data_IF_122338307073
#
_entry.id   IF_122338307073
#
_cell.length_a   1.000
_cell.length_b   1.000
_cell.length_c   1.000
_cell.angle_alpha   90.00
_cell.angle_beta   90.00
_cell.angle_gamma   90.00
#
_symmetry.space_group_name_H-M   'P 1'
#
loop_
_entity.id
_entity.type
_entity.pdbx_description
1 polymer ?
#
# COMPACT_ATOMS: atom_id res chain seq x y z
N UNK A 1 21.89 -6.16 -12.44
CA UNK A 1 22.68 -6.14 -13.86
C UNK A 1 23.36 -7.59 -14.05
N UNK A 2 23.94 -8.09 -12.95
CA UNK A 2 24.46 -9.56 -13.10
C UNK A 2 23.45 -10.68 -13.50
N UNK A 3 22.11 -10.43 -12.77
CA UNK A 3 21.45 -11.48 -13.08
C UNK A 3 20.38 -11.51 -14.50
N UNK A 4 20.58 -10.25 -15.21
CA UNK A 4 20.40 -9.98 -16.49
C UNK A 4 21.16 -11.30 -17.49
N UNK A 5 22.43 -10.27 -17.31
CA UNK A 5 23.68 -10.88 -18.16
C UNK A 5 23.30 -12.35 -17.95
N UNK A 6 23.32 -13.21 -16.93
CA UNK A 6 23.27 -14.19 -16.69
C UNK A 6 22.18 -15.41 -17.29
N UNK A 7 20.88 -14.96 -17.54
CA UNK A 7 20.36 -15.09 -18.12
C UNK A 7 20.53 -14.88 -19.55
N UNK A 8 20.77 -13.90 -20.09
CA UNK A 8 21.43 -13.98 -21.86
C UNK A 8 22.25 -15.30 -21.86
N UNK A 9 23.14 -15.16 -21.44
CA UNK A 9 23.88 -16.08 -21.58
C UNK A 9 23.75 -17.62 -21.66
N UNK A 10 23.00 -17.81 -20.84
CA UNK A 10 22.15 -19.09 -20.57
C UNK A 10 21.42 -19.40 -21.86
N UNK A 11 20.76 -18.25 -22.07
CA UNK A 11 19.64 -18.75 -23.29
C UNK A 11 20.62 -18.89 -24.80
N UNK A 12 21.64 -17.95 -25.04
CA UNK A 12 22.58 -18.07 -25.76
C UNK A 12 23.20 -19.25 -26.21
N UNK A 13 23.54 -19.94 -24.85
CA UNK A 13 24.12 -21.60 -24.85
C UNK A 13 22.91 -22.35 -25.14
N UNK A 14 21.84 -22.67 -25.09
CA UNK A 14 20.46 -23.25 -25.24
C UNK A 14 20.66 -23.11 -27.08
N UNK A 15 20.13 -21.82 -27.08
CA UNK A 15 20.65 -21.53 -28.86
C UNK A 15 21.32 -22.67 -29.74
N UNK A 16 22.87 -22.33 -29.07
CA UNK A 16 23.72 -23.36 -29.71
C UNK A 16 23.47 -24.34 -29.64
N UNK A 17 23.07 -25.23 -28.23
CA UNK A 17 22.61 -26.78 -28.29
C UNK A 17 21.70 -27.20 -28.89
N UNK A 18 20.54 -26.15 -29.22
CA UNK A 18 19.41 -26.57 -30.37
C UNK A 18 19.94 -26.53 -31.44
N UNK A 19 21.11 -26.14 -31.88
CA UNK A 19 21.76 -25.51 -33.50
C UNK A 19 22.42 -27.02 -33.68
N UNK A 20 22.83 -27.63 -32.51
CA UNK A 20 23.93 -28.78 -32.32
C UNK A 20 23.07 -30.06 -32.21
N UNK A 21 21.36 -30.00 -32.63
CA UNK A 21 20.72 -31.12 -32.22
C UNK A 21 20.61 -31.85 -30.82
N UNK A 22 21.23 -31.32 -29.58
CA UNK A 22 21.79 -32.03 -28.36
C UNK A 22 20.11 -31.38 -27.38
N UNK A 23 19.60 -30.65 -27.82
CA UNK A 23 18.28 -29.93 -27.16
C UNK A 23 17.00 -29.82 -27.95
N UNK A 24 15.78 -30.41 -27.45
CA UNK A 24 14.55 -30.33 -28.07
C UNK A 24 13.89 -28.99 -27.88
N UNK A 25 13.66 -28.84 -29.42
CA UNK A 25 12.63 -27.24 -29.21
C UNK A 25 11.43 -26.87 -27.93
N UNK A 26 10.86 -28.49 -27.38
CA UNK A 26 10.75 -27.87 -26.16
C UNK A 26 11.09 -27.42 -25.29
N UNK A 27 12.30 -28.06 -24.97
CA UNK A 27 13.32 -28.05 -24.11
C UNK A 27 13.97 -26.23 -24.06
N UNK A 28 13.72 -25.79 -25.54
CA UNK A 28 14.15 -24.38 -25.97
C UNK A 28 13.31 -23.41 -25.04
N UNK A 29 11.71 -23.80 -25.96
CA UNK A 29 10.59 -23.16 -25.36
C UNK A 29 10.42 -22.71 -23.92
N UNK A 30 10.55 -23.93 -22.91
CA UNK A 30 10.18 -23.85 -21.73
C UNK A 30 11.38 -23.07 -21.00
N UNK A 31 12.57 -22.85 -21.29
CA UNK A 31 13.55 -21.91 -20.97
C UNK A 31 13.16 -20.48 -21.47
N UNK A 32 13.45 -20.41 -22.71
CA UNK A 32 12.92 -19.28 -22.99
C UNK A 32 11.17 -18.51 -22.50
N UNK A 33 10.71 -19.47 -21.89
CA UNK A 33 9.38 -18.87 -20.63
C UNK A 33 9.67 -18.69 -19.57
N UNK A 34 10.60 -19.50 -19.02
CA UNK A 34 11.32 -18.88 -17.98
C UNK A 34 12.21 -17.37 -17.85
N UNK A 35 13.33 -17.61 -18.90
CA UNK A 35 13.79 -16.57 -18.94
C UNK A 35 12.92 -15.42 -19.02
N UNK A 36 11.61 -15.76 -20.14
CA UNK A 36 11.14 -13.92 -20.07
C UNK A 36 10.52 -13.20 -18.80
N UNK A 37 9.80 -14.55 -18.02
CA UNK A 37 9.28 -14.52 -16.42
C UNK A 37 10.24 -13.67 -16.16
N UNK A 38 11.72 -13.91 -15.65
CA UNK A 38 13.02 -13.24 -15.12
C UNK A 38 13.01 -11.81 -15.37
N UNK A 39 12.93 -11.71 -16.87
CA UNK A 39 12.79 -10.32 -17.01
C UNK A 39 12.22 -9.38 -16.78
N UNK A 40 10.70 -9.89 -17.07
CA UNK A 40 9.56 -9.23 -16.74
C UNK A 40 9.46 -8.95 -15.15
N UNK A 41 9.66 -9.80 -14.23
CA UNK A 41 10.10 -9.41 -13.02
C UNK A 41 11.04 -8.56 -12.59
N UNK A 42 11.95 -8.77 -13.49
CA UNK A 42 13.19 -7.54 -13.22
C UNK A 42 12.96 -6.08 -13.27
N UNK A 43 12.25 -6.71 -14.88
CA UNK A 43 11.60 -5.01 -15.40
C UNK A 43 10.69 -4.11 -14.36
N UNK A 44 9.66 -4.52 -13.58
CA UNK A 44 8.91 -4.42 -12.48
C UNK A 44 9.82 -3.93 -11.24
N UNK A 45 10.78 -5.01 -10.78
CA UNK A 45 12.11 -4.11 -9.74
C UNK A 45 12.68 -2.90 -9.96
N UNK A 46 13.24 -3.19 -11.02
CA UNK A 46 13.59 -1.80 -11.64
C UNK A 46 12.62 -0.42 -11.83
N UNK A 47 11.10 -0.44 -11.74
CA UNK A 47 10.10 0.54 -11.35
C UNK A 47 10.20 0.87 -10.39
N UNK A 48 10.37 -0.16 -9.22
CA UNK A 48 10.72 0.52 -8.31
C UNK A 48 11.66 0.62 -7.38
N UNK A 49 12.18 1.92 -7.60
CA UNK A 49 13.37 2.26 -7.34
C UNK A 49 13.67 3.37 -5.99
N UNK A 50 12.34 3.88 -5.22
CA UNK A 50 12.45 4.76 -3.60
C UNK A 50 12.84 3.12 -3.10
N UNK A 51 13.59 3.81 -2.00
CA UNK A 51 14.01 3.31 -0.72
C UNK A 51 13.38 2.67 0.15
N UNK A 52 11.93 3.51 0.16
CA UNK A 52 10.80 3.00 0.36
C UNK A 52 10.11 1.97 0.02
N UNK A 53 10.13 1.80 -1.09
CA UNK A 53 9.41 0.64 -2.26
C UNK A 53 10.07 -0.65 -1.39
N UNK A 54 11.24 -1.26 -1.14
CA UNK A 54 11.87 -2.31 -0.96
C UNK A 54 11.54 -2.46 0.56
N UNK A 55 10.67 -1.84 1.71
CA UNK A 55 9.91 -2.00 2.57
C UNK A 55 9.03 -2.48 2.74
N UNK A 56 8.36 -3.77 4.15
CA UNK A 56 7.42 -3.77 4.28
C UNK A 56 6.49 -3.05 4.19
N UNK A 57 5.29 -3.74 4.61
CA UNK A 57 3.83 -2.71 4.62
C UNK A 57 3.35 -2.67 6.03
N UNK A 58 2.09 -1.77 5.88
CA UNK A 58 1.33 -1.58 6.65
C UNK A 58 -0.53 -1.23 5.95
N UNK A 59 -1.06 -2.30 6.05
CA UNK A 59 -2.43 -1.56 4.82
C UNK A 59 -3.18 -1.52 5.61
N UNK A 60 -3.90 -0.47 5.74
CA UNK A 60 -5.00 -0.25 6.82
C UNK A 60 -6.76 -0.06 5.55
N UNK A 61 -7.16 -0.81 6.40
CA UNK A 61 -8.60 -0.84 5.40
C UNK A 61 -9.87 -0.29 6.01
N UNK A 62 -10.26 0.60 5.71
CA UNK A 62 -11.75 1.74 6.48
C UNK A 62 -12.93 1.13 5.60
N UNK A 63 -13.64 0.44 6.20
CA UNK A 63 -15.41 0.76 5.89
C UNK A 63 -15.51 2.52 5.25
N UNK A 64 -16.41 2.55 3.87
CA UNK A 64 -17.17 3.93 3.43
C UNK A 64 -18.24 3.99 3.80
N UNK A 65 -19.04 4.85 3.41
CA UNK A 65 -20.46 5.03 3.20
C UNK A 65 -21.04 4.02 2.71
N UNK A 66 -21.87 3.42 3.20
CA UNK A 66 -23.00 2.34 2.50
C UNK A 66 -23.73 1.35 3.68
N UNK A 67 -23.44 1.64 5.15
CA UNK A 67 -23.58 0.98 6.38
C UNK A 67 -22.98 -0.71 5.42
N UNK A 68 -23.84 -1.88 6.45
CA UNK A 68 -23.50 -3.08 6.13
C UNK A 68 -23.24 -3.50 5.17
N UNK A 69 -23.05 -3.23 3.77
CA UNK A 69 -22.85 -2.66 2.44
C UNK A 69 -21.39 -2.70 2.29
N UNK A 70 -21.08 -1.54 3.20
CA UNK A 70 -19.39 -1.21 2.94
C UNK A 70 -18.76 -1.87 4.04
N UNK A 71 -19.28 -2.18 4.62
CA UNK A 71 -18.14 -3.07 6.05
C UNK A 71 -18.27 -4.43 5.38
N UNK A 72 -18.72 -5.28 4.47
CA UNK A 72 -18.54 -6.43 4.07
C UNK A 72 -18.03 -6.26 2.79
N UNK A 73 -17.89 -4.96 1.93
CA UNK A 73 -16.84 -4.36 1.07
C UNK A 73 -15.85 -4.55 1.41
N UNK A 74 -15.29 -3.84 2.61
CA UNK A 74 -14.43 -3.88 3.62
C UNK A 74 -13.42 -5.85 3.48
N UNK A 75 -14.41 -6.32 4.43
CA UNK A 75 -13.94 -7.62 4.62
C UNK A 75 -13.69 -8.27 3.67
N UNK A 76 -14.40 -8.03 2.09
CA UNK A 76 -13.59 -8.83 1.24
C UNK A 76 -12.25 -8.52 0.59
N UNK A 77 -11.80 -6.83 0.69
CA UNK A 77 -10.91 -6.45 0.47
C UNK A 77 -9.73 -6.87 1.25
N UNK A 78 -10.05 -7.53 2.61
CA UNK A 78 -8.97 -7.71 3.68
C UNK A 78 -8.63 -9.44 3.34
N UNK A 79 -9.50 -9.85 2.94
CA UNK A 79 -9.64 -11.36 2.33
C UNK A 79 -8.46 -11.30 0.68
N UNK A 80 -8.96 -10.11 0.08
CA UNK A 80 -8.24 -10.22 -1.30
C UNK A 80 -6.50 -10.21 -0.82
N UNK A 81 -6.32 -9.11 0.15
CA UNK A 81 -5.04 -8.82 0.11
C UNK A 81 -4.12 -9.90 1.44
N UNK A 82 -5.18 -10.92 1.95
CA UNK A 82 -4.42 -12.12 2.79
C UNK A 82 -4.14 -12.76 1.96
N UNK A 83 -5.00 -13.14 0.37
CA UNK A 83 -4.73 -14.10 -0.52
C UNK A 83 -3.52 -13.89 -1.02
N UNK A 84 -3.83 -12.37 -1.68
CA UNK A 84 -1.87 -11.69 -2.19
C UNK A 84 -0.87 -11.96 -1.48
N UNK A 85 -1.02 -12.07 0.18
CA UNK A 85 -0.05 -11.95 0.69
C UNK A 85 0.76 -13.45 0.77
N UNK A 86 -0.50 -14.48 1.03
CA UNK A 86 -0.04 -15.68 0.71
C UNK A 86 0.79 -16.40 -0.33
N UNK A 87 -0.09 -16.23 -1.29
CA UNK A 87 0.52 -16.06 -2.45
C UNK A 87 1.41 -15.77 -3.18
N UNK A 88 2.18 -14.95 -2.58
CA UNK A 88 3.38 -13.79 -3.17
C UNK A 88 4.45 -14.35 -2.34
N UNK A 89 4.01 -15.46 -1.12
CA UNK A 89 4.94 -15.45 0.16
C UNK A 89 5.23 -14.51 1.00
N UNK A 90 4.75 -13.44 1.26
CA UNK A 90 4.84 -12.31 2.41
C UNK A 90 3.92 -13.17 3.76
N UNK A 91 4.33 -12.74 4.70
CA UNK A 91 3.97 -12.82 5.87
C UNK A 91 2.92 -12.06 6.00
N UNK A 92 1.81 -12.09 6.07
CA UNK A 92 0.57 -11.34 6.83
C UNK A 92 0.08 -11.33 7.81
N UNK A 93 0.35 -10.78 8.99
CA UNK A 93 0.03 -10.83 10.69
C UNK A 93 -1.24 -9.54 10.71
N UNK A 94 -2.11 -9.95 11.23
CA UNK A 94 -3.88 -8.83 12.03
C UNK A 94 -3.16 -7.68 12.80
N UNK A 95 -3.18 -6.79 12.73
CA UNK A 95 -2.45 -5.95 14.05
C UNK A 95 -3.74 -5.36 14.75
N UNK A 96 -4.39 -5.04 13.80
CA UNK A 96 -6.12 -4.79 14.48
C UNK A 96 -7.12 -4.88 13.03
N UNK A 97 -8.18 -5.46 13.94
CA UNK A 97 -9.95 -5.97 13.55
C UNK A 97 -10.75 -5.00 14.01
N UNK A 98 -11.28 -4.48 13.88
CA UNK A 98 -12.59 -4.08 14.57
C UNK A 98 -14.14 -4.44 13.28
N UNK A 99 -14.68 -5.26 13.54
CA UNK A 99 -15.93 -5.95 13.25
C UNK A 99 -16.95 -5.11 13.14
N UNK A 100 -17.70 -5.48 11.97
CA UNK A 100 -19.05 -4.55 11.91
C UNK A 100 -20.00 -4.63 12.91
N UNK A 101 -21.26 -3.65 13.15
CA UNK A 101 -22.38 -4.25 13.60
C UNK A 101 -23.18 -5.24 13.53
N UNK A 102 -23.33 -5.64 12.22
CA UNK A 102 -24.01 -7.02 11.69
C UNK A 102 -23.77 -7.72 11.04
N UNK A 103 -22.36 -7.23 10.11
CA UNK A 103 -21.72 -8.27 9.02
C UNK A 103 -20.30 -7.33 8.85
N UNK A 104 -19.35 -8.35 8.22
CA UNK A 104 -18.23 -7.43 8.09
C UNK A 104 -17.41 -7.06 8.43
N UNK A 105 -16.71 -5.46 8.22
CA UNK A 105 -15.51 -4.96 8.94
C UNK A 105 -15.35 -3.45 8.76
N UNK A 106 -15.72 -2.86 10.08
CA UNK A 106 -15.57 -1.22 10.03
C UNK A 106 -13.99 -0.66 9.95
N UNK A 107 -13.03 -1.65 10.59
CA UNK A 107 -11.46 -1.20 9.99
C UNK A 107 -10.82 -2.18 10.31
N UNK A 108 -10.18 -2.66 9.36
CA UNK A 108 -8.56 -3.38 9.82
C UNK A 108 -6.89 -3.27 9.77
N UNK A 109 -6.26 -3.33 9.90
CA UNK A 109 -4.49 -2.77 9.79
C UNK A 109 -4.16 -4.41 9.58
N UNK A 110 -3.04 -4.51 8.51
CA UNK A 110 -2.48 -5.72 7.96
C UNK A 110 -1.45 -4.93 8.46
N UNK A 111 -0.28 -5.66 9.11
CA UNK A 111 1.07 -5.79 8.43
C UNK A 111 1.84 -6.60 7.88
N UNK A 112 1.90 -6.74 6.30
CA UNK A 112 2.40 -7.61 5.48
C UNK A 112 4.20 -7.26 5.48
N UNK A 113 4.58 -8.34 5.81
CA UNK A 113 6.14 -8.54 5.88
C UNK A 113 6.91 -9.13 4.70
N UNK A 114 7.67 -8.39 3.78
CA UNK A 114 8.32 -9.26 2.96
C UNK A 114 8.96 -7.55 1.92
N UNK A 115 9.84 -8.50 1.01
CA UNK A 115 10.61 -7.68 -0.23
C UNK A 115 9.60 -6.62 -1.04
N UNK A 116 9.80 -5.59 -1.42
CA UNK A 116 9.17 -4.76 -2.34
C UNK A 116 7.53 -4.97 -1.84
N UNK A 117 6.96 -5.47 -0.59
CA UNK A 117 5.47 -5.59 -0.43
C UNK A 117 5.12 -3.97 -0.72
N UNK A 118 5.95 -3.12 0.09
CA UNK A 118 5.38 -1.67 0.11
C UNK A 118 5.15 -1.28 -1.39
N UNK A 119 6.25 -1.58 -2.13
CA UNK A 119 6.76 -0.96 -3.78
C UNK A 119 5.16 -1.59 -4.27
N UNK A 120 5.17 -2.62 -4.05
CA UNK A 120 4.07 -3.26 -5.26
C UNK A 120 2.31 -3.13 -4.73
N UNK A 121 2.23 -2.66 -3.20
CA UNK A 121 0.50 -2.13 -2.73
C UNK A 121 0.76 -0.63 -2.68
N UNK A 122 1.66 0.02 -2.88
CA UNK A 122 1.09 1.36 -2.61
C UNK A 122 0.51 1.93 -4.03
N UNK A 123 0.34 1.73 -5.00
CA UNK A 123 -0.76 1.92 -5.99
C UNK A 123 -1.63 1.43 -5.09
N UNK A 124 -2.32 0.61 -4.55
CA UNK A 124 -3.73 0.43 -3.65
C UNK A 124 -4.00 1.83 -2.90
N UNK A 125 -3.64 1.99 -2.53
CA UNK A 125 -4.00 3.74 -1.94
C UNK A 125 -5.13 4.43 -2.66
N UNK A 126 -5.96 4.86 -1.85
CA UNK A 126 -7.40 5.26 -2.09
C UNK A 126 -8.90 4.21 -1.99
N UNK A 127 -9.50 4.92 -2.11
CA UNK A 127 -11.05 4.38 -2.45
C UNK A 127 -11.64 3.70 -3.75
N UNK A 128 -11.78 2.21 -3.23
CA UNK A 128 -12.12 1.06 -3.50
C UNK A 128 -13.94 1.08 -3.59
N UNK A 129 -13.94 0.66 -5.14
CA UNK A 129 -15.59 1.33 -5.53
C UNK A 129 -15.97 -0.63 -5.73
N UNK A 130 -17.16 -0.88 -5.14
CA UNK A 130 -18.32 -1.99 -5.30
C UNK A 130 -19.32 -1.66 -5.36
N UNK A 131 -19.71 -2.42 -7.16
CA UNK A 131 -21.07 -2.72 -7.69
C UNK A 131 -21.25 -3.75 -7.67
N UNK A 132 -23.15 -3.85 -6.90
CA UNK A 132 -23.04 -5.11 -7.15
C UNK A 132 -24.45 -5.10 -6.90
N UNK A 133 -25.58 -6.39 -6.99
CA UNK A 133 -26.57 -6.73 -6.52
C UNK A 133 -26.33 -6.88 -5.00
N UNK A 134 -27.17 -6.17 -4.00
CA UNK A 134 -27.28 -6.26 -2.63
C UNK A 134 -27.82 -7.35 -1.67
N UNK A 135 -27.09 -8.36 -1.39
CA UNK A 135 -27.23 -9.55 -0.64
C UNK A 135 -28.10 -9.36 0.74
N UNK A 136 -27.97 -8.17 1.06
CA UNK A 136 -28.81 -7.37 2.11
C UNK A 136 -30.06 -6.53 2.25
N UNK A 137 -30.08 -6.70 0.89
CA UNK A 137 -31.40 -5.68 0.69
C UNK A 137 -32.56 -6.75 -0.08
N UNK A 138 -33.68 -6.89 0.62
CA UNK A 138 -34.47 -8.11 0.02
C UNK A 138 -35.49 -7.48 -1.17
N UNK A 139 -35.01 -6.58 -1.88
CA UNK A 139 -35.83 -6.27 -2.98
C UNK A 139 -34.60 -5.96 -4.02
N UNK A 140 -33.43 -6.97 -3.99
CA UNK A 140 -32.19 -7.24 -4.82
C UNK A 140 -31.82 -6.02 -5.57
N UNK A 141 -32.04 -4.72 -4.98
CA UNK A 141 -31.19 -3.46 -5.95
C UNK A 141 -29.77 -3.57 -5.82
N UNK A 142 -29.09 -3.11 -7.04
CA UNK A 142 -28.01 -3.04 -7.21
C UNK A 142 -27.12 -1.62 -6.45
N UNK A 143 -26.79 -1.64 -5.92
CA UNK A 143 -26.17 -0.72 -4.45
C UNK A 143 -24.27 -0.63 -4.95
N UNK A 144 -23.85 0.74 -4.60
CA UNK A 144 -22.58 1.25 -4.70
C UNK A 144 -22.02 0.85 -3.50
N UNK A 145 -20.80 0.51 -2.59
CA UNK A 145 -20.35 0.47 -1.84
C UNK A 145 -18.68 1.05 -1.98
N UNK A 146 -18.19 2.14 -0.73
CA UNK A 146 -16.80 2.24 -1.14
C UNK A 146 -16.22 2.04 0.23
N UNK A 147 -14.70 1.38 0.18
CA UNK A 147 -14.20 1.33 1.21
C UNK A 147 -12.81 2.03 0.66
N UNK A 148 -12.00 2.52 2.37
CA UNK A 148 -10.65 2.95 1.87
C UNK A 148 -9.81 2.06 2.31
N UNK A 149 -8.64 2.36 1.41
CA UNK A 149 -7.63 1.74 1.61
C UNK A 149 -6.42 2.22 1.84
N UNK A 150 -5.68 2.18 2.55
CA UNK A 150 -4.15 3.48 3.19
C UNK A 150 -3.07 2.34 3.52
N UNK A 151 -2.13 2.58 2.21
CA UNK A 151 -0.64 1.74 2.52
C UNK A 151 0.18 2.50 2.97
N UNK A 152 1.23 1.88 3.84
CA UNK A 152 2.19 2.76 4.32
C UNK A 152 3.66 1.98 4.17
N UNK A 153 4.65 2.20 4.41
CA UNK A 153 6.07 1.71 4.45
C UNK A 153 6.16 1.48 6.34
N UNK A 154 6.48 0.08 6.22
CA UNK A 154 6.72 -0.12 7.76
C UNK A 154 8.26 0.14 7.97
N UNK A 155 8.25 1.54 8.58
CA UNK A 155 9.71 1.85 9.02
C UNK A 155 10.22 1.34 10.10
N UNK A 156 11.48 1.04 10.26
CA UNK A 156 11.86 0.64 11.44
C UNK A 156 12.53 1.96 12.00
N UNK A 157 12.77 1.24 13.58
CA UNK A 157 13.15 2.64 14.34
C UNK A 157 14.39 3.32 14.56
N UNK A 158 15.10 3.23 12.89
CA UNK A 158 16.41 2.89 12.81
C UNK A 158 16.67 4.64 12.36
N UNK A 159 15.04 5.31 12.22
CA UNK A 159 15.44 6.48 11.34
C UNK A 159 14.75 7.55 12.66
N UNK A 160 16.28 8.26 13.10
CA UNK A 160 16.18 9.00 14.52
C UNK A 160 15.76 10.17 13.90
N UNK A 161 14.85 10.82 13.94
CA UNK A 161 13.76 11.98 14.27
C UNK A 161 14.38 12.98 14.84
N UNK A 162 15.40 13.94 14.73
CA UNK A 162 16.01 14.94 15.72
C UNK A 162 14.67 16.50 15.44
N UNK A 163 13.72 16.14 16.25
CA UNK A 163 12.89 17.52 16.11
C UNK A 163 13.44 18.41 17.21
N UNK A 164 13.91 19.31 16.53
CA UNK A 164 14.43 20.80 17.43
C UNK A 164 13.11 21.77 17.88
N UNK A 165 13.14 22.45 19.15
CA UNK A 165 12.17 23.13 19.53
C UNK A 165 12.26 24.16 18.78
N UNK A 166 13.68 24.26 18.58
CA UNK A 166 13.57 25.79 17.72
C UNK A 166 12.90 26.09 16.75
N UNK A 167 12.48 25.20 16.00
CA UNK A 167 11.65 25.17 15.01
C UNK A 167 10.19 24.81 15.05
N UNK A 168 9.30 24.68 16.37
CA UNK A 168 8.11 24.37 16.19
C UNK A 168 7.90 25.97 16.67
N UNK A 169 6.50 26.41 16.50
CA UNK A 169 5.85 27.58 16.55
C UNK A 169 4.51 26.90 17.08
N UNK A 170 3.95 27.54 18.19
CA UNK A 170 2.73 27.57 18.43
C UNK A 170 2.20 28.67 18.57
N UNK A 171 0.60 28.49 17.48
CA UNK A 171 -0.09 29.60 17.81
C UNK A 171 -1.50 29.18 18.32
N UNK A 172 -2.33 29.53 18.89
CA UNK A 172 -3.77 29.79 19.37
C UNK A 172 -4.43 30.36 18.91
N UNK A 173 -5.49 29.87 18.52
CA UNK A 173 -6.60 30.40 17.75
C UNK A 173 -8.47 30.46 18.47
N UNK A 174 -9.60 31.34 17.70
CA UNK A 174 -10.59 30.72 18.04
C UNK A 174 -11.31 29.82 16.54
N UNK A 175 -11.29 28.85 17.77
CA UNK A 175 -12.13 27.67 16.54
C UNK A 175 -13.46 28.32 15.82
N UNK A 176 -13.78 28.32 14.69
CA UNK A 176 -14.46 29.03 14.10
C UNK A 176 -15.81 27.66 13.82
N UNK A 177 -16.98 28.05 14.09
CA UNK A 177 -18.49 26.54 14.02
C UNK A 177 -19.32 27.50 15.00
N UNK A 178 -20.44 26.87 14.14
CA UNK A 178 -22.15 26.65 14.99
C UNK A 178 -22.15 26.53 16.35
N UNK A 179 -22.05 27.17 17.54
CA UNK A 179 -21.35 27.02 18.72
C UNK A 179 -21.98 27.81 19.56
N UNK A 180 -22.32 28.19 21.02
CA UNK A 180 -22.94 29.64 22.07
C UNK A 180 -21.46 29.85 22.63
N UNK A 181 -22.02 31.07 23.14
CA UNK A 181 -20.78 32.03 23.42
C UNK A 181 -20.00 32.03 24.06
N UNK A 182 -19.31 30.99 24.47
CA UNK A 182 -18.34 30.62 24.79
C UNK A 182 -17.21 29.92 23.44
N UNK A 183 -17.58 29.84 22.52
CA UNK A 183 -16.55 29.29 21.20
C UNK A 183 -16.17 30.54 20.31
N UNK A 184 -16.59 31.84 20.78
CA UNK A 184 -16.45 32.88 19.96
C UNK A 184 -15.33 33.57 21.05
N UNK A 185 -15.65 33.58 22.37
CA UNK A 185 -14.69 34.09 23.27
C UNK A 185 -12.90 33.39 24.11
N UNK A 186 -13.31 31.87 23.45
CA UNK A 186 -12.18 31.54 24.22
C UNK A 186 -10.80 30.90 23.08
N UNK A 187 -9.97 31.01 23.09
CA UNK A 187 -8.81 30.85 21.78
C UNK A 187 -8.46 29.06 22.33
N UNK A 188 -9.44 28.31 22.06
CA UNK A 188 -9.03 26.76 22.36
C UNK A 188 -8.80 25.88 20.94
N UNK A 189 -8.23 26.34 20.05
CA UNK A 189 -7.69 26.05 19.20
C UNK A 189 -6.02 26.36 19.07
N UNK A 190 -5.29 25.04 18.55
CA UNK A 190 -4.18 24.97 18.62
C UNK A 190 -3.26 24.52 17.16
N UNK A 191 -2.55 25.52 17.04
CA UNK A 191 -1.74 25.13 15.57
C UNK A 191 -0.14 24.80 15.54
N UNK A 192 0.20 23.59 15.37
CA UNK A 192 1.49 23.75 15.50
C UNK A 192 1.86 23.83 14.33
N UNK A 193 3.03 24.41 13.97
CA UNK A 193 3.73 24.59 12.89
C UNK A 193 4.84 23.97 13.11
N UNK A 194 5.63 23.69 12.44
CA UNK A 194 7.17 22.76 12.57
C UNK A 194 7.83 23.28 10.96
N UNK A 195 8.65 24.24 11.06
CA UNK A 195 9.59 24.69 10.00
C UNK A 195 10.84 23.25 9.64
N UNK A 196 10.57 22.33 8.69
CA UNK A 196 11.86 21.34 8.45
C UNK A 196 12.60 22.14 7.22
N UNK A 197 13.62 22.54 7.74
CA UNK A 197 14.86 22.79 6.40
C UNK A 197 15.69 21.40 6.57
N UNK A 198 15.28 21.23 5.14
CA UNK A 198 15.82 19.65 4.28
C UNK A 198 17.07 20.22 4.29
N UNK A 199 18.13 18.98 4.84
CA UNK A 199 19.28 19.20 4.94
C UNK A 199 20.33 18.78 3.48
N UNK A 200 19.50 18.29 2.53
CA UNK A 200 20.00 17.76 1.56
C UNK A 200 19.75 19.58 0.08
N UNK A 201 18.57 19.44 0.17
CA UNK A 201 18.24 20.44 -0.99
C UNK A 201 18.03 22.20 -0.20
N UNK A 202 18.21 22.26 1.16
CA UNK A 202 18.37 23.72 2.19
C UNK A 202 16.64 24.41 1.86
N UNK A 203 16.09 23.34 1.13
CA UNK A 203 14.40 24.35 1.20
C UNK A 203 13.71 23.97 2.41
N UNK A 204 12.89 25.02 2.88
CA UNK A 204 12.03 25.20 3.93
C UNK A 204 11.00 24.48 3.64
N UNK A 205 10.09 23.43 4.56
CA UNK A 205 9.17 22.49 4.42
C UNK A 205 7.84 22.95 5.58
N UNK A 206 7.02 23.87 5.30
CA UNK A 206 5.77 24.10 5.89
C UNK A 206 4.86 22.88 5.92
N UNK A 207 4.95 22.36 7.31
CA UNK A 207 3.43 21.36 7.29
C UNK A 207 2.78 22.51 8.37
N UNK A 208 1.57 22.68 8.48
CA UNK A 208 0.09 22.74 9.17
C UNK A 208 -0.52 21.75 9.63
#
# INVERSE_FOLDING_TARGET
EMSASLVGSEMCIRDSFYKDELVTEQEVDEAYAKALEHVENLELQNMLRDEADQMSCVLKINSGAGGTESQDWASMLMRMYLRYAETNGYKATMANLQEGDEAGIKTCTIQIEGDYAYGYLKGENGVHRLVRVSPYNAQGKRMTSFASVFVTPLVDDSIEVNILPACISWDTFRSGGAGGQNVNKVESGVRLRYQYKDPYTGCLLYTS
#
